data_IF_118292180429
#
_entry.id   IF_118292180429
#
_cell.length_a   1.000
_cell.length_b   1.000
_cell.length_c   1.000
_cell.angle_alpha   90.00
_cell.angle_beta   90.00
_cell.angle_gamma   90.00
#
_symmetry.space_group_name_H-M   'P 1'
#
loop_
_entity.id
_entity.type
_entity.pdbx_description
1 polymer ?
#
# COMPACT_ATOMS: atom_id res chain seq x y z
N UNK A 1 -0.99 -1.51 38.46
CA UNK A 1 0.18 -0.82 37.48
C UNK A 1 -0.45 -1.28 36.15
N UNK A 2 -0.30 -2.09 35.73
CA UNK A 2 -0.37 -2.10 34.07
C UNK A 2 -1.59 -1.16 33.35
N UNK A 3 -2.81 -1.33 34.28
CA UNK A 3 -4.36 -0.88 33.72
C UNK A 3 -4.33 0.93 34.14
N UNK A 4 -3.43 1.45 35.03
CA UNK A 4 -2.98 2.85 35.29
C UNK A 4 -2.21 3.07 33.92
N UNK A 5 -0.93 2.63 33.94
CA UNK A 5 -0.21 2.91 32.85
C UNK A 5 -0.89 3.04 31.40
N UNK A 6 -1.88 1.89 31.16
CA UNK A 6 -3.15 1.86 29.88
C UNK A 6 -3.85 3.51 29.53
N UNK A 7 -4.51 3.27 30.92
CA UNK A 7 -5.28 4.74 31.14
C UNK A 7 -4.65 6.13 30.70
N UNK A 8 -3.57 5.81 31.44
CA UNK A 8 -2.50 7.35 31.11
C UNK A 8 -1.49 7.56 29.74
N UNK A 9 -1.21 6.65 29.11
CA UNK A 9 -0.19 6.50 28.32
C UNK A 9 -1.19 6.35 26.78
N UNK A 10 -2.12 5.63 26.63
CA UNK A 10 -2.63 5.28 25.35
C UNK A 10 -3.71 6.37 25.03
N UNK A 11 -4.02 7.57 25.70
CA UNK A 11 -4.47 8.67 25.19
C UNK A 11 -3.79 9.42 24.64
N UNK A 12 -2.44 9.98 25.41
CA UNK A 12 -1.55 10.74 24.84
C UNK A 12 -0.72 10.18 23.48
N UNK A 13 -0.43 8.73 23.57
CA UNK A 13 -0.04 8.03 22.11
C UNK A 13 -1.07 8.48 21.16
N UNK A 14 -2.08 7.88 21.34
CA UNK A 14 -3.63 8.08 20.34
C UNK A 14 -3.54 9.74 19.61
N UNK A 15 -3.25 10.86 20.79
CA UNK A 15 -3.45 11.91 19.62
C UNK A 15 -1.94 12.31 19.22
N UNK A 16 -0.48 11.65 19.61
CA UNK A 16 0.61 11.82 19.04
C UNK A 16 0.48 10.96 17.32
N UNK A 17 -0.30 9.32 17.33
CA UNK A 17 -0.20 8.87 16.08
C UNK A 17 -1.50 9.56 15.03
N UNK A 18 -2.41 10.26 15.73
CA UNK A 18 -3.40 10.88 15.42
C UNK A 18 -3.08 11.90 14.03
N UNK A 19 -2.23 12.88 15.10
CA UNK A 19 -1.67 14.06 14.56
C UNK A 19 -0.34 13.53 13.09
N UNK A 20 0.61 13.00 13.71
CA UNK A 20 2.02 12.73 13.23
C UNK A 20 1.87 11.60 12.09
N UNK A 21 0.97 10.72 12.60
CA UNK A 21 1.15 9.18 12.02
C UNK A 21 -0.32 9.36 11.15
N UNK A 22 -1.38 10.34 10.89
CA UNK A 22 -2.24 10.26 10.32
C UNK A 22 -3.07 9.17 10.94
N UNK A 23 -3.05 8.28 12.44
CA UNK A 23 -4.01 7.27 12.54
C UNK A 23 -5.73 7.23 12.39
N UNK A 24 -5.65 6.05 11.63
CA UNK A 24 -7.54 5.81 11.10
C UNK A 24 -7.75 4.50 12.14
N UNK A 25 -8.64 4.18 12.19
CA UNK A 25 -9.15 3.21 12.74
C UNK A 25 -10.90 2.97 12.29
N UNK A 26 -10.80 1.54 11.75
CA UNK A 26 -11.55 1.01 11.43
C UNK A 26 -12.75 -0.59 11.94
N UNK A 27 -14.11 -0.74 11.73
CA UNK A 27 -14.19 -1.74 12.00
C UNK A 27 -14.44 -2.24 13.67
N UNK A 28 -14.62 -0.71 14.77
CA UNK A 28 -14.61 -0.43 15.88
C UNK A 28 -15.92 -1.49 16.55
N UNK A 29 -17.18 -1.36 15.39
CA UNK A 29 -18.44 -1.87 15.08
C UNK A 29 -18.40 -3.24 15.64
N UNK A 30 -17.12 -4.27 15.17
CA UNK A 30 -17.25 -5.63 15.07
C UNK A 30 -17.20 -5.78 16.23
N UNK A 31 -16.77 -4.91 17.84
CA UNK A 31 -16.35 -5.51 19.07
C UNK A 31 -17.74 -4.91 19.95
N UNK A 32 -18.14 -3.97 19.68
CA UNK A 32 -19.90 -3.76 20.22
C UNK A 32 -20.56 -4.89 21.27
N UNK A 33 -20.78 -6.06 20.67
CA UNK A 33 -21.35 -7.09 21.01
C UNK A 33 -20.15 -8.22 21.80
N UNK A 34 -18.92 -8.14 21.73
CA UNK A 34 -18.28 -9.09 22.12
C UNK A 34 -17.72 -9.55 23.65
N UNK A 35 -17.98 -9.87 23.94
CA UNK A 35 -17.69 -10.22 25.58
C UNK A 35 -15.58 -10.14 25.62
N UNK A 36 -15.19 -10.19 27.06
CA UNK A 36 -14.75 -9.78 27.27
C UNK A 36 -14.08 -11.51 28.14
N UNK A 37 -13.03 -12.15 28.07
CA UNK A 37 -11.82 -11.53 26.88
C UNK A 37 -11.31 -12.06 25.69
N UNK A 38 -10.81 -12.00 25.24
CA UNK A 38 -10.47 -11.82 23.44
C UNK A 38 -9.37 -11.93 23.34
N UNK A 39 -8.99 -12.64 22.21
CA UNK A 39 -7.65 -12.92 21.28
C UNK A 39 -7.80 -11.94 20.12
N UNK A 40 -6.76 -10.80 20.37
CA UNK A 40 -6.59 -9.85 18.89
C UNK A 40 -5.42 -10.52 18.41
N UNK A 41 -5.61 -11.17 16.83
CA UNK A 41 -4.89 -11.57 16.52
C UNK A 41 -4.73 -10.48 14.57
N UNK A 42 -3.44 -10.17 14.82
CA UNK A 42 -2.45 -9.45 14.28
C UNK A 42 -1.52 -10.05 13.40
N UNK A 43 -1.43 -9.03 12.11
CA UNK A 43 0.22 -8.72 11.47
C UNK A 43 1.01 -7.76 12.20
N UNK A 44 2.28 -8.25 11.69
CA UNK A 44 3.29 -7.91 12.37
C UNK A 44 4.63 -7.12 11.56
N UNK A 45 4.95 -5.58 11.78
CA UNK A 45 5.59 -4.80 11.14
C UNK A 45 6.77 -4.00 11.92
N UNK A 46 6.13 -3.43 13.47
CA UNK A 46 7.35 -3.00 14.49
C UNK A 46 6.50 -3.15 15.72
N UNK A 47 8.09 -2.78 16.97
CA UNK A 47 7.32 -3.13 18.02
C UNK A 47 6.39 -1.88 18.48
N UNK A 48 5.98 -0.93 17.79
CA UNK A 48 4.48 -0.02 18.06
C UNK A 48 3.25 -0.52 17.71
N UNK A 49 3.40 -2.15 17.22
CA UNK A 49 1.93 -3.02 17.14
C UNK A 49 0.95 -3.06 18.18
N UNK A 50 1.97 -3.34 19.48
CA UNK A 50 0.83 -3.44 19.87
C UNK A 50 0.28 -2.64 21.22
N UNK A 51 0.89 -1.59 21.33
CA UNK A 51 0.25 -0.04 21.81
C UNK A 51 -0.28 0.87 20.69
N UNK A 52 -0.30 0.15 19.44
CA UNK A 52 -1.38 1.04 18.13
C UNK A 52 -2.50 0.21 18.54
N UNK A 53 -2.58 -1.49 18.34
CA UNK A 53 -3.75 -1.91 18.82
C UNK A 53 -4.60 -1.53 19.89
N UNK A 54 -3.79 -1.56 20.92
CA UNK A 54 -4.19 -1.31 22.26
C UNK A 54 -4.90 0.59 22.05
N UNK A 55 -4.16 1.43 21.95
CA UNK A 55 -4.82 2.89 21.74
C UNK A 55 -5.66 2.92 20.59
N UNK A 56 -6.27 1.58 19.93
CA UNK A 56 -7.13 1.89 19.03
C UNK A 56 -8.49 1.06 19.50
N UNK A 57 -8.22 0.52 20.95
CA UNK A 57 -9.77 0.33 20.99
C UNK A 57 -10.22 1.32 22.42
N UNK A 58 -9.59 2.41 22.71
CA UNK A 58 -10.06 3.38 23.05
C UNK A 58 -9.36 3.10 25.10
N UNK A 59 -8.88 4.14 25.51
CA UNK A 59 -8.22 4.27 27.03
C UNK A 59 -9.11 3.91 28.08
N UNK A 60 -10.90 3.35 27.69
CA UNK A 60 -11.39 3.33 29.02
C UNK A 60 -12.38 1.51 27.94
N UNK A 61 -11.75 1.35 27.26
CA UNK A 61 -11.95 0.17 26.52
C UNK A 61 -12.42 -0.88 27.29
N UNK A 62 -13.58 -1.98 27.78
CA UNK A 62 -13.95 -3.05 28.53
C UNK A 62 -12.67 -4.27 28.09
N UNK A 63 -12.03 -4.11 27.13
CA UNK A 63 -10.77 -5.01 26.61
C UNK A 63 -9.23 -4.95 27.44
N UNK A 64 -9.27 -2.82 28.13
CA UNK A 64 -7.67 -3.33 28.74
C UNK A 64 -7.86 -3.87 30.36
N UNK A 65 -6.60 -4.31 30.79
CA UNK A 65 -5.84 -3.89 30.31
C UNK A 65 -5.52 -5.71 29.62
N UNK A 66 -4.60 -5.10 28.49
CA UNK A 66 -4.04 -5.96 27.19
C UNK A 66 -3.01 -6.48 27.65
N UNK A 67 -2.63 -8.18 27.38
CA UNK A 67 -1.13 -8.37 27.59
C UNK A 67 -0.80 -8.87 26.15
N UNK A 68 0.31 -9.24 26.03
CA UNK A 68 0.74 -9.32 24.18
C UNK A 68 1.91 -10.12 24.43
N UNK A 69 1.92 -11.31 23.45
CA UNK A 69 2.95 -12.48 23.46
C UNK A 69 4.15 -11.77 22.38
N UNK A 70 4.89 -12.52 23.16
CA UNK A 70 6.34 -11.89 22.55
C UNK A 70 7.08 -12.64 22.99
N UNK A 71 8.12 -13.02 21.84
CA UNK A 71 9.46 -13.33 21.35
C UNK A 71 10.27 -13.51 23.13
N UNK A 72 10.50 -14.29 23.63
CA UNK A 72 11.67 -15.00 24.90
C UNK A 72 12.77 -13.54 24.71
N UNK A 73 13.87 -13.64 23.84
CA UNK A 73 14.46 -13.34 23.50
C UNK A 73 14.46 -11.22 23.48
N UNK A 74 13.83 -11.16 23.35
CA UNK A 74 13.26 -9.13 23.48
C UNK A 74 13.32 -9.06 25.25
N UNK A 75 13.15 -10.04 26.21
CA UNK A 75 12.99 -9.95 27.51
C UNK A 75 14.19 -9.72 28.10
N UNK A 76 15.44 -10.19 27.33
CA UNK A 76 16.72 -10.13 27.57
C UNK A 76 17.09 -8.40 27.37
N UNK A 77 16.41 -7.91 26.50
CA UNK A 77 16.83 -6.12 26.51
C UNK A 77 16.16 -5.33 27.23
N UNK A 78 16.57 -3.84 27.76
CA UNK A 78 16.59 -3.06 28.39
C UNK A 78 14.42 -2.58 27.73
N UNK A 79 14.46 -2.47 26.52
CA UNK A 79 13.24 -2.55 25.54
C UNK A 79 12.08 -3.82 26.12
N UNK A 80 12.32 -5.19 26.20
CA UNK A 80 11.97 -5.78 26.84
C UNK A 80 11.33 -6.05 28.55
N UNK A 81 12.26 -5.41 29.62
CA UNK A 81 12.09 -4.70 30.84
C UNK A 81 10.68 -3.94 30.36
N UNK A 82 11.15 -3.00 29.58
CA UNK A 82 10.06 -1.75 29.43
C UNK A 82 8.63 -2.02 28.85
N UNK A 83 8.56 -3.33 27.76
CA UNK A 83 7.19 -3.96 27.46
C UNK A 83 6.82 -4.41 28.17
N UNK A 84 7.42 -5.19 29.25
CA UNK A 84 6.96 -6.61 30.39
C UNK A 84 6.10 -5.12 31.43
N UNK A 85 6.06 -4.06 31.67
CA UNK A 85 5.49 -3.43 32.34
C UNK A 85 4.28 -2.93 31.34
N UNK A 86 4.16 -2.58 30.36
CA UNK A 86 3.03 -2.78 29.07
C UNK A 86 2.74 -3.80 28.99
N UNK A 87 2.41 -5.33 29.25
CA UNK A 87 1.96 -6.08 29.46
C UNK A 87 2.69 -7.09 28.71
N UNK A 88 3.56 -6.96 28.07
CA UNK A 88 4.40 -8.11 27.30
C UNK A 88 4.82 -9.28 28.08
N UNK A 89 4.39 -10.67 27.78
CA UNK A 89 5.29 -11.83 28.49
C UNK A 89 5.69 -12.95 27.35
N UNK A 90 6.59 -13.56 27.86
CA UNK A 90 6.78 -14.34 26.97
C UNK A 90 6.51 -15.61 26.26
N UNK A 91 6.73 -15.85 25.40
CA UNK A 91 5.70 -16.84 24.60
C UNK A 91 6.48 -18.42 24.93
N UNK A 92 7.59 -18.27 24.89
CA UNK A 92 8.12 -19.62 25.70
C UNK A 92 8.02 -20.92 24.22
N UNK A 93 7.81 -20.55 23.10
CA UNK A 93 7.40 -21.47 21.96
C UNK A 93 8.98 -22.49 21.56
N UNK A 94 9.68 -21.95 22.02
CA UNK A 94 11.00 -23.02 21.62
C UNK A 94 10.88 -23.79 22.71
N UNK A 95 9.97 -24.15 23.73
CA UNK A 95 10.01 -24.82 24.78
C UNK A 95 9.08 -26.18 23.95
N UNK A 96 8.30 -25.68 23.19
CA UNK A 96 6.83 -26.61 22.48
C UNK A 96 5.78 -25.36 22.75
N UNK A 97 4.59 -25.86 21.95
CA UNK A 97 3.26 -25.03 21.81
C UNK A 97 2.73 -25.07 22.93
N UNK A 98 2.57 -26.18 23.78
CA UNK A 98 1.94 -26.47 25.58
C UNK A 98 2.43 -25.02 26.06
N UNK A 99 3.77 -25.00 26.38
CA UNK A 99 4.55 -24.10 27.00
C UNK A 99 4.01 -22.22 26.77
N UNK A 100 4.03 -22.29 25.03
CA UNK A 100 3.68 -21.10 24.92
C UNK A 100 1.90 -20.55 25.27
N UNK A 101 1.01 -22.14 25.23
CA UNK A 101 0.01 -21.76 25.48
C UNK A 101 -0.53 -21.62 27.07
N UNK A 102 0.36 -21.98 27.50
CA UNK A 102 0.10 -22.35 29.06
C UNK A 102 -0.33 -20.92 30.13
N UNK A 103 0.67 -19.64 29.43
CA UNK A 103 0.70 -18.42 30.52
C UNK A 103 -0.73 -17.43 29.49
N UNK A 104 -0.81 -17.88 28.21
CA UNK A 104 -2.05 -17.04 27.26
C UNK A 104 -3.32 -17.54 28.19
N UNK A 105 -3.62 -18.87 28.26
CA UNK A 105 -4.68 -19.88 28.91
C UNK A 105 -4.81 -18.90 30.44
N UNK A 106 -3.67 -19.11 31.13
CA UNK A 106 -4.10 -18.41 32.58
C UNK A 106 -4.54 -17.38 32.43
N UNK A 107 -4.41 -16.23 31.49
CA UNK A 107 -4.20 -15.04 31.11
C UNK A 107 -5.94 -14.87 31.03
N UNK A 108 -6.24 -15.73 30.24
CA UNK A 108 -7.91 -15.54 29.41
C UNK A 108 -8.58 -16.21 30.29
N UNK A 109 -8.32 -17.21 31.22
CA UNK A 109 -9.52 -18.13 32.19
C UNK A 109 -9.27 -16.77 33.53
N UNK A 110 -8.79 -15.94 33.35
CA UNK A 110 -8.28 -14.60 34.62
C UNK A 110 -8.81 -13.16 33.93
N UNK A 111 -9.84 -13.43 32.45
CA UNK A 111 -10.57 -12.25 31.92
C UNK A 111 -9.90 -11.33 31.63
N UNK A 112 -8.33 -11.56 31.25
CA UNK A 112 -7.75 -10.58 30.64
C UNK A 112 -7.58 -10.83 29.08
N UNK A 113 -7.82 -9.50 28.21
CA UNK A 113 -7.42 -10.13 26.96
C UNK A 113 -5.87 -10.08 26.45
N UNK A 114 -5.88 -10.34 25.41
CA UNK A 114 -4.40 -10.87 25.05
C UNK A 114 -4.28 -10.43 22.98
N UNK A 115 -3.02 -9.85 23.08
CA UNK A 115 -2.50 -9.98 21.65
C UNK A 115 -1.90 -10.37 21.10
N UNK A 116 -1.91 -11.47 19.79
CA UNK A 116 -0.95 -12.33 19.56
C UNK A 116 -0.61 -12.28 18.19
N UNK A 117 0.64 -12.37 17.48
CA UNK A 117 0.85 -11.96 16.05
C UNK A 117 1.04 -12.97 15.73
N UNK A 118 0.18 -13.45 14.17
CA UNK A 118 0.45 -14.57 13.49
C UNK A 118 1.21 -14.50 12.34
N UNK A 119 1.71 -13.45 12.21
CA UNK A 119 2.86 -13.01 11.11
C UNK A 119 4.57 -12.57 12.05
N UNK A 120 4.94 -13.21 12.18
CA UNK A 120 6.22 -12.56 12.46
C UNK A 120 6.75 -12.37 14.15
N UNK A 121 6.13 -13.01 15.18
CA UNK A 121 6.97 -12.98 16.14
C UNK A 121 8.32 -13.30 16.28
N UNK A 122 8.43 -14.55 15.65
CA UNK A 122 9.65 -15.32 15.42
C UNK A 122 10.37 -15.78 13.99
N UNK A 123 11.74 -15.60 14.17
CA UNK A 123 12.53 -15.55 12.66
C UNK A 123 12.71 -16.51 12.18
N UNK A 124 12.08 -17.63 13.25
CA UNK A 124 12.36 -19.12 12.72
C UNK A 124 11.08 -19.44 12.13
N UNK A 125 11.29 -20.35 10.17
CA UNK A 125 10.17 -20.60 10.21
C UNK A 125 9.24 -21.74 11.29
N UNK A 126 9.59 -22.35 11.48
CA UNK A 126 9.01 -23.22 12.41
C UNK A 126 8.25 -22.79 13.59
N UNK A 127 9.57 -21.61 13.87
CA UNK A 127 7.74 -20.87 15.24
C UNK A 127 7.31 -20.50 14.80
N UNK A 128 7.32 -19.51 13.57
CA UNK A 128 6.37 -18.90 12.94
C UNK A 128 5.08 -19.84 12.44
N UNK A 129 4.97 -21.01 11.95
CA UNK A 129 3.99 -22.20 11.75
C UNK A 129 3.65 -22.55 13.27
N UNK A 130 3.95 -22.93 14.12
CA UNK A 130 3.97 -22.92 15.94
C UNK A 130 2.96 -22.10 16.14
N UNK A 131 2.90 -20.51 15.58
CA UNK A 131 2.39 -19.56 16.17
C UNK A 131 1.05 -19.50 15.56
N UNK A 132 1.16 -19.85 14.51
CA UNK A 132 -0.15 -20.04 13.46
C UNK A 132 -1.51 -21.28 13.74
N UNK A 133 -0.78 -22.30 14.50
CA UNK A 133 -1.42 -23.24 15.19
C UNK A 133 -2.22 -22.51 16.52
N UNK A 134 -1.03 -22.11 17.13
CA UNK A 134 -1.24 -21.79 18.81
C UNK A 134 -2.71 -20.86 18.88
N UNK A 135 -2.82 -19.92 17.88
CA UNK A 135 -3.78 -19.04 17.93
C UNK A 135 -5.67 -19.36 17.88
N UNK A 136 -5.39 -20.28 17.10
CA UNK A 136 -6.72 -21.19 16.93
C UNK A 136 -7.17 -22.29 18.19
N UNK A 137 -6.05 -23.19 18.58
CA UNK A 137 -6.07 -23.78 19.75
C UNK A 137 -6.11 -23.18 21.09
N UNK A 138 -5.66 -21.83 21.75
CA UNK A 138 -5.96 -20.99 22.74
C UNK A 138 -7.52 -20.60 22.59
N UNK A 139 -7.90 -20.36 21.28
CA UNK A 139 -9.69 -19.84 21.65
C UNK A 139 -9.98 -21.28 21.53
N UNK A 140 -10.06 -22.47 21.30
CA UNK A 140 -10.81 -23.51 21.37
C UNK A 140 -10.74 -23.87 22.89
N UNK A 141 -9.58 -23.57 23.45
CA UNK A 141 -9.65 -24.09 25.10
C UNK A 141 -10.17 -23.04 25.90
N UNK A 142 -9.80 -21.78 25.29
CA UNK A 142 -10.16 -20.98 26.61
C UNK A 142 -11.76 -20.16 26.52
N UNK A 143 -12.53 -21.06 25.24
CA UNK A 143 -13.82 -20.34 24.58
C UNK A 143 -13.70 -19.33 24.76
N UNK A 144 -12.90 -18.56 23.78
CA UNK A 144 -12.91 -17.20 23.72
C UNK A 144 -12.74 -16.92 22.27
N UNK A 145 -13.48 -15.71 21.61
CA UNK A 145 -13.39 -15.33 20.09
C UNK A 145 -11.84 -15.02 20.28
N UNK A 146 -11.65 -15.28 18.82
CA UNK A 146 -10.33 -14.46 17.98
C UNK A 146 -10.92 -12.65 17.30
N UNK A 147 -10.36 -11.81 17.66
CA UNK A 147 -10.69 -10.39 16.32
C UNK A 147 -9.35 -10.72 15.84
N UNK A 148 -9.64 -10.87 14.51
CA UNK A 148 -8.97 -10.58 13.20
C UNK A 148 -8.49 -8.68 13.49
N UNK A 149 -6.94 -8.59 13.55
CA UNK A 149 -6.60 -7.09 13.39
C UNK A 149 -5.71 -6.91 12.40
N UNK A 150 -6.20 -5.93 11.39
CA UNK A 150 -4.77 -5.82 10.24
C UNK A 150 -4.41 -4.37 10.06
N UNK A 151 -3.28 -4.22 10.33
CA UNK A 151 -2.04 -2.78 10.66
C UNK A 151 -1.73 -2.70 9.08
N UNK A 152 -1.91 -1.41 8.82
CA UNK A 152 -1.75 -0.96 7.36
C UNK A 152 -1.00 0.37 7.72
N UNK A 153 0.28 0.67 7.05
CA UNK A 153 1.59 1.40 7.47
C UNK A 153 2.42 1.24 8.28
N UNK A 154 2.27 0.28 9.49
CA UNK A 154 2.92 0.05 10.92
C UNK A 154 4.20 -0.51 10.70
N UNK A 155 4.60 -1.12 9.40
CA UNK A 155 5.87 -1.14 8.80
C UNK A 155 7.60 -0.56 9.20
N UNK A 156 8.10 -0.89 9.76
CA UNK A 156 9.67 -0.40 10.00
C UNK A 156 9.43 1.58 10.42
N UNK A 157 8.30 1.18 11.70
CA UNK A 157 8.26 2.70 12.76
C UNK A 157 9.30 3.05 13.48
N UNK A 158 8.98 4.52 13.45
CA UNK A 158 10.31 4.85 14.66
C UNK A 158 9.33 6.52 14.81
N UNK A 159 9.84 6.67 16.25
CA UNK A 159 9.98 7.95 16.83
C UNK A 159 10.56 9.40 15.68
N UNK A 160 11.25 8.76 15.29
CA UNK A 160 11.67 10.34 14.08
C UNK A 160 11.14 9.92 12.86
N UNK A 161 10.56 8.66 12.60
CA UNK A 161 9.21 8.50 11.45
C UNK A 161 8.07 9.17 11.16
N UNK A 162 7.62 8.98 12.86
CA UNK A 162 6.47 9.38 12.87
C UNK A 162 6.50 11.25 13.11
N UNK A 163 7.15 11.54 14.21
CA UNK A 163 7.36 13.22 14.30
C UNK A 163 8.13 13.82 12.91
N UNK A 164 8.12 13.26 11.74
CA UNK A 164 8.38 13.77 10.54
C UNK A 164 7.43 13.92 9.53
N UNK A 165 6.15 13.38 10.07
CA UNK A 165 4.81 12.94 9.52
C UNK A 165 5.05 12.13 8.20
N UNK A 166 6.51 11.42 8.24
CA UNK A 166 6.42 10.01 7.15
C UNK A 166 5.83 8.88 7.29
N UNK A 167 4.78 8.76 7.69
CA UNK A 167 3.77 7.77 8.30
C UNK A 167 2.23 7.94 8.07
N UNK A 168 1.61 6.79 7.78
CA UNK A 168 -0.03 6.63 7.93
C UNK A 168 -0.06 5.32 8.28
N UNK A 169 -0.76 5.64 9.72
CA UNK A 169 -1.63 4.22 9.97
C UNK A 169 -3.02 3.89 10.10
N UNK A 170 -3.27 3.09 9.58
CA UNK A 170 -4.51 2.50 9.47
C UNK A 170 -5.31 1.45 10.24
N UNK A 171 -5.72 0.99 11.25
CA UNK A 171 -6.13 -0.13 11.88
C UNK A 171 -7.63 -0.41 11.81
N UNK A 172 -7.46 -1.53 11.01
CA UNK A 172 -9.01 -2.47 10.92
C UNK A 172 -9.21 -3.52 12.26
N UNK A 173 -10.16 -3.48 12.93
CA UNK A 173 -10.63 -4.80 13.66
C UNK A 173 -11.92 -5.53 12.93
N UNK A 174 -11.42 -7.10 12.54
CA UNK A 174 -12.63 -7.72 11.63
C UNK A 174 -13.66 -8.28 12.51
N UNK A 175 -14.47 -8.78 12.16
CA UNK A 175 -15.06 -9.65 12.98
C UNK A 175 -15.15 -10.71 13.74
N UNK A 176 -15.51 -10.58 15.00
CA UNK A 176 -14.80 -12.03 15.70
C UNK A 176 -15.22 -13.35 15.23
N UNK A 177 -13.95 -14.23 15.39
CA UNK A 177 -14.38 -15.80 14.96
C UNK A 177 -14.82 -16.10 16.34
N UNK A 178 -15.31 -17.10 16.04
CA UNK A 178 -15.67 -18.53 17.56
C UNK A 178 -15.24 -19.84 16.82
N UNK A 179 -14.20 -20.36 17.26
CA UNK A 179 -14.10 -21.87 16.86
C UNK A 179 -14.59 -22.54 17.72
N UNK A 180 -15.39 -23.46 16.58
CA UNK A 180 -16.10 -24.81 17.37
C UNK A 180 -15.14 -25.73 17.85
N UNK A 181 -15.71 -26.59 18.88
CA UNK A 181 -15.04 -27.31 19.82
C UNK A 181 -14.44 -28.40 18.92
N UNK A 182 -15.97 -28.61 17.43
CA UNK A 182 -15.68 -30.33 17.17
C UNK A 182 -14.79 -30.24 15.92
N UNK A 183 -14.22 -29.13 15.60
CA UNK A 183 -13.23 -29.00 13.91
C UNK A 183 -11.99 -29.54 14.52
N UNK A 184 -11.33 -30.42 13.72
CA UNK A 184 -9.96 -31.07 13.94
C UNK A 184 -9.23 -29.53 12.86
N UNK A 185 -7.61 -29.63 13.80
CA UNK A 185 -6.82 -28.99 13.92
C UNK A 185 -6.79 -27.92 12.62
N UNK A 186 -6.98 -28.62 11.76
CA UNK A 186 -6.48 -28.46 10.09
C UNK A 186 -7.62 -27.26 9.84
N UNK A 187 -8.72 -27.71 9.54
CA UNK A 187 -9.96 -26.73 10.00
C UNK A 187 -10.59 -25.52 10.45
N UNK A 188 -9.80 -25.65 12.05
CA UNK A 188 -9.56 -24.32 13.39
C UNK A 188 -8.68 -23.53 12.38
N UNK A 189 -7.90 -24.11 11.71
CA UNK A 189 -6.26 -23.49 10.95
C UNK A 189 -6.93 -22.23 9.63
N UNK A 190 -7.48 -23.32 9.16
CA UNK A 190 -8.43 -22.80 7.72
C UNK A 190 -9.07 -21.67 7.92
N UNK A 191 -10.21 -21.88 8.98
CA UNK A 191 -11.17 -21.03 9.16
C UNK A 191 -10.60 -19.41 10.06
N UNK A 192 -9.08 -19.62 10.51
CA UNK A 192 -8.88 -18.78 11.71
C UNK A 192 -8.03 -17.36 9.65
N UNK A 193 -7.08 -18.63 8.96
CA UNK A 193 -6.91 -17.61 7.86
C UNK A 193 -7.90 -17.44 7.56
N UNK A 194 -8.88 -17.82 6.86
CA UNK A 194 -10.13 -16.91 6.12
C UNK A 194 -10.77 -15.65 6.56
N UNK A 195 -10.73 -15.89 8.41
CA UNK A 195 -11.12 -14.96 9.02
C UNK A 195 -10.19 -13.71 8.84
N UNK A 196 -8.78 -14.22 8.85
CA UNK A 196 -7.74 -13.11 8.67
C UNK A 196 -7.79 -12.91 7.48
N UNK A 197 -7.79 -12.97 6.11
CA UNK A 197 -8.12 -12.99 4.61
C UNK A 197 -9.25 -11.93 4.28
N UNK A 198 -10.43 -12.08 5.33
CA UNK A 198 -11.56 -11.18 4.73
C UNK A 198 -11.20 -10.28 5.95
N UNK A 199 -10.38 -10.01 7.08
CA UNK A 199 -10.11 -8.46 7.83
C UNK A 199 -9.33 -7.52 6.96
N UNK A 200 -8.17 -8.67 6.29
CA UNK A 200 -7.40 -7.83 4.92
C UNK A 200 -7.94 -7.30 4.05
N UNK A 201 -8.98 -8.15 3.49
CA UNK A 201 -9.57 -7.84 1.76
C UNK A 201 -10.63 -6.73 2.02
N UNK A 202 -11.17 -6.51 3.09
CA UNK A 202 -11.69 -5.70 4.04
C UNK A 202 -11.14 -4.02 3.80
N UNK A 203 -9.75 -4.32 4.45
CA UNK A 203 -8.74 -3.17 4.49
C UNK A 203 -8.61 -2.69 3.18
N UNK A 204 -8.32 -3.54 2.47
CA UNK A 204 -7.57 -3.38 0.58
C UNK A 204 -8.76 -2.66 0.26
N UNK A 205 -10.17 -3.22 0.57
CA UNK A 205 -11.61 -2.28 -0.30
C UNK A 205 -11.53 -0.90 0.50
N UNK A 206 -10.97 -0.57 1.62
CA UNK A 206 -10.97 0.80 2.19
C UNK A 206 -9.61 1.48 1.68
N UNK A 207 -8.71 1.00 1.35
CA UNK A 207 -8.11 2.01 0.59
C UNK A 207 -8.11 1.78 -0.87
N UNK A 208 -8.53 1.24 -1.42
CA UNK A 208 -8.95 1.44 -2.82
C UNK A 208 -10.13 2.72 -3.01
N UNK A 209 -11.16 2.48 -2.25
CA UNK A 209 -12.37 3.22 -2.45
C UNK A 209 -12.25 4.89 -1.97
N UNK A 210 -10.72 4.95 -1.16
CA UNK A 210 -9.79 6.20 -1.20
C UNK A 210 -9.12 6.68 -1.96
N UNK A 211 -8.52 5.88 -2.94
CA UNK A 211 -7.87 6.02 -4.31
C UNK A 211 -8.73 6.15 -5.25
N UNK A 212 -9.55 5.48 -5.48
CA UNK A 212 -10.68 5.75 -6.17
C UNK A 212 -11.60 7.69 -6.11
N UNK A 213 -11.76 7.58 -4.59
CA UNK A 213 -12.02 9.05 -4.44
C UNK A 213 -11.34 10.01 -4.50
N UNK A 214 -9.58 9.81 -4.57
CA UNK A 214 -9.18 10.63 -4.23
C UNK A 214 -8.58 11.26 -5.57
N UNK A 215 -8.53 9.80 -6.63
CA UNK A 215 -7.82 9.89 -8.19
C UNK A 215 -9.42 11.07 -9.12
N UNK A 216 -10.42 10.22 -8.75
CA UNK A 216 -11.87 10.67 -9.42
C UNK A 216 -12.20 12.13 -9.23
N UNK A 217 -11.62 12.60 -8.27
CA UNK A 217 -11.72 14.06 -7.72
C UNK A 217 -10.65 14.82 -8.49
N UNK A 218 -9.57 13.94 -8.86
CA UNK A 218 -8.48 15.02 -9.63
C UNK A 218 -8.63 14.76 -11.39
N UNK A 219 -9.14 14.09 -11.67
CA UNK A 219 -9.76 13.90 -13.11
C UNK A 219 -10.26 14.87 -13.65
N UNK A 220 -11.20 15.70 -12.77
CA UNK A 220 -11.81 16.74 -12.69
C UNK A 220 -11.55 18.26 -13.44
N UNK A 221 -10.21 18.33 -13.34
CA UNK A 221 -9.40 19.47 -14.05
C UNK A 221 -7.67 19.22 -14.48
N UNK A 222 -8.01 17.56 -14.59
CA UNK A 222 -6.74 16.91 -14.88
C UNK A 222 -6.25 17.64 -16.49
N UNK A 223 -7.28 17.52 -17.50
CA UNK A 223 -6.62 18.61 -18.36
C UNK A 223 -6.34 20.27 -18.73
N UNK A 224 -6.33 20.55 -17.46
CA UNK A 224 -5.93 21.85 -17.27
C UNK A 224 -4.31 21.85 -16.84
N UNK A 225 -4.09 20.93 -16.25
CA UNK A 225 -2.74 20.49 -15.94
C UNK A 225 -1.94 20.15 -17.58
N UNK A 226 -2.63 19.68 -18.58
CA UNK A 226 -1.69 19.03 -19.68
C UNK A 226 -1.54 20.07 -20.37
N UNK A 227 -2.24 21.39 -20.24
CA UNK A 227 -2.09 22.45 -20.96
C UNK A 227 -0.55 23.30 -20.41
N UNK A 228 0.32 23.08 -18.92
CA UNK A 228 1.12 23.69 -18.49
C UNK A 228 2.73 23.03 -19.51
N UNK A 229 3.50 24.22 -18.98
CA UNK A 229 4.87 24.06 -20.16
C UNK A 229 5.49 22.85 -19.48
N UNK A 230 5.60 22.95 -17.67
CA UNK A 230 6.82 21.73 -17.74
C UNK A 230 5.69 20.33 -17.81
N UNK A 231 4.47 20.11 -18.07
CA UNK A 231 3.89 18.67 -18.30
C UNK A 231 4.23 17.92 -19.69
N UNK A 232 3.92 19.61 -20.85
CA UNK A 232 4.52 19.70 -22.09
C UNK A 232 5.83 19.04 -22.26
N UNK A 233 6.79 19.62 -21.74
CA UNK A 233 8.20 18.85 -21.62
C UNK A 233 8.74 17.32 -21.21
N UNK A 234 7.44 16.94 -20.07
CA UNK A 234 7.70 15.99 -19.46
C UNK A 234 6.84 14.62 -20.65
N UNK A 235 6.05 15.32 -21.49
CA UNK A 235 5.65 14.26 -22.44
C UNK A 235 6.22 14.25 -23.46
N UNK A 236 7.07 15.51 -24.03
CA UNK A 236 7.79 15.32 -24.87
C UNK A 236 9.43 14.61 -24.45
N UNK A 237 9.74 14.51 -23.28
CA UNK A 237 10.74 13.69 -23.38
C UNK A 237 10.80 12.72 -22.74
N UNK A 238 9.83 12.09 -22.22
CA UNK A 238 8.77 10.85 -22.45
C UNK A 238 8.46 10.22 -24.29
N UNK A 239 8.23 11.20 -24.76
CA UNK A 239 8.51 10.60 -26.17
C UNK A 239 9.79 10.55 -26.79
N UNK A 240 10.85 11.40 -26.59
CA UNK A 240 12.26 10.63 -26.63
C UNK A 240 12.83 9.80 -26.11
N UNK A 241 12.41 9.15 -24.94
CA UNK A 241 12.32 7.81 -24.07
C UNK A 241 12.12 6.90 -25.08
N UNK A 242 10.83 6.91 -25.63
CA UNK A 242 10.24 5.62 -26.43
C UNK A 242 11.42 5.38 -27.60
N UNK A 243 11.39 4.63 -27.69
CA UNK A 243 12.54 3.83 -29.01
C UNK A 243 11.21 3.77 -30.37
N UNK A 244 11.90 2.71 -31.37
CA UNK A 244 11.05 2.08 -32.06
C UNK A 244 9.39 1.29 -31.30
N UNK A 245 8.24 1.75 -32.02
CA UNK A 245 7.10 1.21 -31.73
C UNK A 245 6.98 0.25 -32.55
N UNK A 246 7.18 -1.37 -32.69
CA UNK A 246 6.68 -2.65 -33.50
C UNK A 246 5.85 -3.50 -32.34
N UNK A 247 4.92 -4.57 -32.87
CA UNK A 247 4.47 -5.32 -32.42
C UNK A 247 3.14 -5.08 -31.58
N UNK A 248 3.14 -5.48 -30.19
CA UNK A 248 2.25 -4.97 -28.90
C UNK A 248 2.53 -4.28 -28.05
N UNK A 249 1.96 -3.27 -27.99
CA UNK A 249 1.89 -2.65 -27.08
C UNK A 249 0.91 -1.93 -26.06
N UNK A 250 1.11 -1.73 -24.38
CA UNK A 250 0.33 -1.35 -23.42
C UNK A 250 0.48 0.02 -22.57
N UNK A 251 0.11 0.59 -23.01
CA UNK A 251 -0.14 2.32 -22.09
C UNK A 251 -0.89 1.75 -21.16
N UNK A 252 -0.18 2.08 -19.45
CA UNK A 252 -0.67 1.38 -18.06
C UNK A 252 -1.19 3.22 -17.67
N UNK A 253 -2.67 3.08 -17.55
CA UNK A 253 -2.82 4.61 -16.71
C UNK A 253 -3.00 5.84 -17.95
N UNK A 254 -3.64 5.33 -18.97
CA UNK A 254 -3.10 6.11 -20.03
C UNK A 254 -4.07 7.82 -19.78
N UNK A 255 -4.82 8.27 -19.05
CA UNK A 255 -5.25 9.10 -18.82
C UNK A 255 -6.15 9.77 -20.07
N UNK A 256 -6.21 11.22 -20.10
CA UNK A 256 -6.27 11.37 -21.53
C UNK A 256 -6.29 10.74 -22.72
N UNK A 257 -4.67 9.95 -23.14
CA UNK A 257 -4.34 9.33 -23.85
C UNK A 257 -3.06 10.00 -24.82
N UNK A 258 -2.35 11.12 -23.95
CA UNK A 258 -1.28 11.17 -24.28
C UNK A 258 -0.29 10.59 -24.86
N UNK A 259 0.04 9.65 -23.98
CA UNK A 259 1.30 8.44 -24.67
C UNK A 259 0.61 7.45 -25.11
N UNK A 260 -0.80 7.63 -25.64
CA UNK A 260 -1.32 6.75 -26.54
C UNK A 260 -0.92 6.88 -28.14
N UNK A 261 -1.17 8.70 -28.01
CA UNK A 261 -0.94 9.18 -29.58
C UNK A 261 -0.01 8.86 -30.05
N UNK A 262 1.82 8.98 -29.06
CA UNK A 262 3.21 8.87 -29.02
C UNK A 262 3.18 7.80 -29.67
N UNK A 263 2.99 6.84 -29.12
CA UNK A 263 2.78 4.95 -29.43
C UNK A 263 2.36 5.08 -30.56
N UNK A 264 0.90 5.40 -31.24
CA UNK A 264 0.13 5.59 -32.27
C UNK A 264 0.70 6.32 -33.71
N UNK A 265 1.44 7.67 -33.18
CA UNK A 265 2.28 7.99 -34.34
C UNK A 265 3.56 7.46 -34.76
N UNK A 266 4.32 7.00 -33.24
CA UNK A 266 5.60 6.16 -33.59
C UNK A 266 5.05 5.18 -34.89
N UNK A 267 4.22 4.14 -34.32
CA UNK A 267 4.08 3.13 -34.59
C UNK A 267 3.07 2.56 -35.58
N UNK A 268 2.63 3.68 -36.28
CA UNK A 268 1.86 3.62 -37.77
C UNK A 268 2.34 3.15 -38.86
N UNK A 269 4.13 3.42 -39.32
CA UNK A 269 4.36 2.93 -40.02
C UNK A 269 4.65 1.24 -39.72
N UNK A 270 4.86 0.57 -38.82
CA UNK A 270 5.27 -0.09 -38.13
C UNK A 270 3.67 -1.70 -38.10
N UNK A 271 2.41 -0.96 -38.08
CA UNK A 271 1.49 -2.01 -38.06
C UNK A 271 1.08 -1.58 -36.52
N UNK A 272 1.94 -0.98 -35.02
CA UNK A 272 1.84 -1.54 -34.05
C UNK A 272 0.12 -1.65 -33.27
N UNK A 273 0.08 -2.37 -32.92
CA UNK A 273 -0.80 -2.89 -31.95
C UNK A 273 -1.06 -1.88 -30.80
N UNK A 274 -2.16 -1.08 -30.24
CA UNK A 274 -1.70 -0.11 -28.83
C UNK A 274 -2.67 -0.63 -28.11
N UNK A 275 -2.77 -0.89 -26.80
CA UNK A 275 -3.76 -1.24 -25.86
C UNK A 275 -3.90 0.41 -24.79
N UNK A 276 -4.53 0.76 -24.75
CA UNK A 276 -5.11 1.67 -23.85
C UNK A 276 -5.47 1.83 -22.30
N UNK A 277 -4.70 2.19 -21.33
CA UNK A 277 -5.90 1.11 -20.31
C UNK A 277 -6.05 2.12 -18.99
N UNK A 278 -7.29 2.25 -18.42
CA UNK A 278 -7.39 3.15 -17.30
C UNK A 278 -8.13 2.07 -16.20
N UNK A 279 -7.91 2.70 -14.89
CA UNK A 279 -8.99 2.43 -13.58
C UNK A 279 -10.12 3.24 -13.79
N UNK A 280 -10.12 4.71 -14.34
CA UNK A 280 -11.25 5.90 -13.84
C UNK A 280 -12.01 5.66 -15.45
N UNK A 281 -13.73 5.45 -15.09
CA UNK A 281 -14.61 5.30 -15.86
C UNK A 281 -14.74 6.13 -16.76
N UNK A 282 -14.45 7.72 -16.39
CA UNK A 282 -14.65 8.69 -17.21
C UNK A 282 -13.11 9.08 -18.37
N UNK A 283 -12.29 8.77 -18.25
CA UNK A 283 -10.61 8.41 -19.29
C UNK A 283 -11.14 7.16 -19.78
N UNK A 284 -11.03 5.99 -19.59
CA UNK A 284 -12.27 5.24 -20.48
C UNK A 284 -13.05 5.20 -21.88
N UNK A 285 -14.57 6.18 -21.32
CA UNK A 285 -14.79 6.68 -22.33
C UNK A 285 -14.33 7.94 -23.56
N UNK A 286 -13.27 8.67 -22.56
CA UNK A 286 -13.06 9.76 -22.96
C UNK A 286 -11.63 8.62 -24.04
N UNK A 287 -11.01 8.12 -23.93
CA UNK A 287 -10.07 7.32 -24.86
C UNK A 287 -10.83 6.33 -26.18
N UNK A 288 -11.72 5.83 -25.43
CA UNK A 288 -12.71 5.71 -26.47
C UNK A 288 -13.01 6.19 -27.82
N UNK A 289 -13.97 7.76 -27.09
CA UNK A 289 -14.44 8.47 -28.24
C UNK A 289 -13.18 8.66 -28.96
N UNK A 290 -11.61 9.30 -28.33
CA UNK A 290 -10.89 10.01 -28.82
C UNK A 290 -10.07 8.78 -30.12
N UNK A 291 -10.22 7.59 -29.77
CA UNK A 291 -9.60 6.53 -30.50
C UNK A 291 -10.58 5.98 -31.51
N UNK A 292 -11.83 6.45 -31.56
CA UNK A 292 -12.85 5.63 -32.21
C UNK A 292 -12.51 4.85 -33.83
N UNK A 293 -11.93 5.89 -34.41
CA UNK A 293 -11.62 5.62 -35.42
C UNK A 293 -10.45 4.84 -35.99
N UNK A 294 -9.50 4.46 -34.72
CA UNK A 294 -7.90 3.86 -34.84
C UNK A 294 -8.58 2.75 -34.29
N UNK A 295 -8.20 1.85 -35.58
CA UNK A 295 -8.46 0.32 -35.38
C UNK A 295 -7.38 -0.52 -34.86
N UNK A 296 -5.71 0.20 -34.92
CA UNK A 296 -5.64 -0.79 -34.42
C UNK A 296 -5.00 0.33 -32.53
N UNK A 297 -5.77 0.28 -32.30
CA UNK A 297 -5.96 1.14 -30.96
C UNK A 297 -6.82 0.19 -29.75
N UNK A 298 -7.16 -0.74 -29.02
CA UNK A 298 -7.96 -1.09 -28.24
C UNK A 298 -7.97 -0.21 -26.39
N UNK A 299 -9.16 -0.06 -26.54
CA UNK A 299 -9.32 0.72 -25.04
C UNK A 299 -9.81 -0.81 -24.32
N UNK A 300 -9.57 -0.66 -23.06
CA UNK A 300 -9.60 -1.75 -22.28
C UNK A 300 -9.80 -1.26 -20.90
N UNK A 301 -10.43 -1.34 -19.36
CA UNK A 301 -10.57 -0.93 -17.88
C UNK A 301 -9.38 -1.82 -17.78
N UNK A 302 -8.66 -1.20 -16.80
CA UNK A 302 -7.44 -1.78 -15.95
C UNK A 302 -7.49 -1.51 -14.23
N UNK A 303 -7.48 -2.07 -13.47
CA UNK A 303 -7.50 -1.25 -12.28
C UNK A 303 -6.14 -2.12 -11.59
N UNK A 304 -4.91 -1.21 -11.82
CA UNK A 304 -3.57 -2.02 -11.26
C UNK A 304 -3.76 -2.27 -9.91
N UNK A 305 -4.52 -2.17 -9.11
CA UNK A 305 -4.69 -2.43 -7.74
C UNK A 305 -5.35 -4.33 -7.82
N UNK A 306 -5.50 -4.71 -9.06
CA UNK A 306 -5.97 -5.68 -9.12
C UNK A 306 -4.88 -7.10 -10.25
N UNK A 307 -5.42 -7.39 -10.46
CA UNK A 307 -4.66 -8.79 -11.45
C UNK A 307 -4.40 -8.55 -12.86
N UNK A 308 -3.32 -8.72 -12.97
CA UNK A 308 -3.17 -8.22 -14.39
C UNK A 308 -2.70 -9.62 -15.00
N UNK A 309 -3.92 -9.56 -15.36
CA UNK A 309 -4.55 -10.88 -16.70
C UNK A 309 -4.15 -10.78 -17.95
N UNK A 310 -2.66 -10.50 -18.12
CA UNK A 310 -2.17 -11.13 -19.85
C UNK A 310 -1.29 -11.99 -19.55
N UNK A 311 -1.21 -12.53 -20.51
CA UNK A 311 -0.42 -13.60 -21.39
C UNK A 311 1.05 -13.42 -20.87
N UNK A 312 2.37 -14.41 -20.61
CA UNK A 312 3.59 -13.99 -20.67
C UNK A 312 4.05 -13.47 -22.16
N UNK A 313 4.90 -12.63 -21.81
CA UNK A 313 6.07 -12.41 -22.80
C UNK A 313 4.81 -11.81 -24.09
N UNK A 314 3.66 -11.63 -24.03
CA UNK A 314 2.77 -10.86 -25.21
C UNK A 314 2.82 -9.30 -25.60
N UNK A 315 3.73 -8.63 -24.89
CA UNK A 315 4.23 -7.51 -25.32
C UNK A 315 5.27 -6.91 -25.65
N UNK A 316 6.05 -6.08 -27.01
CA UNK A 316 7.08 -5.46 -27.51
C UNK A 316 7.28 -4.51 -26.57
N UNK A 317 6.55 -3.59 -25.71
CA UNK A 317 6.58 -2.87 -25.07
C UNK A 317 5.23 -2.51 -24.57
N UNK A 318 5.77 -1.56 -22.88
CA UNK A 318 5.27 -1.54 -21.68
C UNK A 318 5.36 0.39 -21.72
N UNK A 319 4.25 1.49 -21.56
CA UNK A 319 4.37 2.54 -21.02
C UNK A 319 3.37 2.94 -19.51
N UNK A 320 4.47 3.62 -18.95
CA UNK A 320 3.42 4.30 -17.95
C UNK A 320 3.67 5.31 -17.30
N UNK A 321 3.44 6.21 -17.71
CA UNK A 321 3.35 7.44 -17.19
C UNK A 321 2.54 8.20 -16.31
N UNK A 322 3.51 8.83 -14.83
CA UNK A 322 2.73 9.04 -13.87
C UNK A 322 1.54 8.50 -13.19
N UNK A 323 1.56 6.71 -13.07
CA UNK A 323 0.81 6.14 -12.26
C UNK A 323 1.50 5.17 -11.94
N UNK A 324 2.84 4.63 -11.61
CA UNK A 324 3.22 3.30 -10.62
C UNK A 324 3.23 3.57 -9.32
N UNK A 325 3.46 4.73 -9.08
CA UNK A 325 4.23 5.55 -7.57
C UNK A 325 3.09 5.48 -6.92
N UNK A 326 1.89 5.51 -7.34
CA UNK A 326 0.60 5.73 -6.62
C UNK A 326 0.03 4.28 -6.44
N UNK A 327 0.78 3.18 -6.78
CA UNK A 327 -0.16 1.76 -6.93
C UNK A 327 -0.01 1.72 -5.33
N UNK A 328 -0.97 1.50 -4.38
CA UNK A 328 -0.98 1.09 -3.06
C UNK A 328 -1.55 0.02 -2.51
N UNK A 329 -2.05 -1.26 -3.19
CA UNK A 329 -2.56 -2.21 -3.36
C UNK A 329 -2.60 -3.26 -4.72
N UNK A 330 -2.26 -4.50 -4.42
CA UNK A 330 -1.83 -5.14 -5.88
C UNK A 330 -2.33 -6.59 -5.37
N UNK A 331 -3.61 -7.52 -5.86
CA UNK A 331 -3.15 -9.12 -5.59
C UNK A 331 -2.45 -9.36 -3.97
N UNK A 332 -3.71 -8.36 -3.05
CA UNK A 332 -3.96 -8.72 -1.52
C UNK A 332 -2.68 -8.16 -1.10
N UNK A 333 -1.17 -8.01 -2.00
CA UNK A 333 -0.12 -7.14 -1.58
C UNK A 333 -0.39 -5.54 -1.49
N UNK A 334 0.27 -4.77 -0.27
CA UNK A 334 -0.14 -3.67 -0.05
C UNK A 334 1.35 -2.96 0.16
N UNK A 335 0.95 -1.43 0.01
CA UNK A 335 2.39 -0.20 -0.25
C UNK A 335 3.49 -0.98 -1.01
N UNK A 336 4.18 -1.11 -0.56
CA UNK A 336 6.00 -1.21 -1.31
C UNK A 336 6.20 -2.43 -2.21
N UNK A 337 5.16 -3.75 -1.29
CA UNK A 337 5.10 -4.71 -2.04
C UNK A 337 4.16 -4.61 -2.85
N UNK A 338 3.10 -4.17 -3.07
CA UNK A 338 2.13 -4.38 -3.97
C UNK A 338 2.86 -2.99 -5.49
N UNK A 339 3.52 -2.44 -5.33
CA UNK A 339 4.65 -1.68 -6.10
C UNK A 339 5.32 -2.62 -6.95
N UNK A 340 6.57 -3.34 -6.16
CA UNK A 340 7.36 -4.32 -6.65
C UNK A 340 6.38 -5.09 -7.46
N UNK A 341 5.31 -5.86 -6.70
CA UNK A 341 4.79 -7.11 -7.66
C UNK A 341 3.89 -6.10 -9.12
N UNK A 342 3.51 -5.28 -9.69
CA UNK A 342 3.17 -4.68 -10.34
C UNK A 342 4.44 -4.49 -11.47
N UNK A 343 5.25 -4.02 -10.90
CA UNK A 343 6.69 -4.41 -11.38
C UNK A 343 7.12 -5.61 -11.98
N UNK A 344 7.07 -6.72 -11.13
CA UNK A 344 7.23 -7.61 -11.40
C UNK A 344 6.27 -8.33 -12.56
N UNK A 345 4.98 -8.03 -12.60
CA UNK A 345 3.91 -8.33 -13.48
C UNK A 345 4.19 -7.83 -14.91
N UNK A 346 4.54 -6.67 -15.28
CA UNK A 346 5.14 -5.85 -15.90
C UNK A 346 6.37 -6.52 -16.98
N UNK A 347 7.19 -6.65 -15.54
CA UNK A 347 8.58 -8.07 -16.20
C UNK A 347 8.03 -9.08 -17.26
N UNK A 348 7.03 -9.78 -16.67
CA UNK A 348 6.68 -11.35 -16.80
C UNK A 348 5.78 -10.97 -17.95
N UNK A 349 4.81 -10.22 -18.46
CA UNK A 349 4.05 -9.99 -19.84
C UNK A 349 5.04 -9.03 -21.01
N UNK A 350 6.29 -8.72 -20.35
CA UNK A 350 7.30 -8.34 -21.46
C UNK A 350 7.94 -9.29 -22.31
N UNK A 351 7.72 -9.65 -23.92
CA UNK A 351 8.70 -10.42 -24.39
C UNK A 351 9.99 -10.25 -24.32
N UNK A 352 10.57 -11.38 -24.35
CA UNK A 352 12.57 -10.62 -24.11
C UNK A 352 12.82 -9.70 -25.37
N UNK A 353 14.04 -8.64 -24.80
CA UNK A 353 14.20 -7.69 -25.47
C UNK A 353 13.20 -6.31 -25.55
N UNK A 354 11.64 -6.76 -24.86
CA UNK A 354 10.80 -5.75 -24.53
C UNK A 354 11.03 -4.57 -23.85
N UNK A 355 10.43 -3.43 -24.59
CA UNK A 355 11.06 -1.78 -23.77
C UNK A 355 9.99 -1.98 -22.43
N UNK A 356 10.79 -1.19 -21.22
CA UNK A 356 9.77 -0.52 -20.34
C UNK A 356 10.07 0.84 -20.01
N UNK A 357 9.11 1.85 -20.60
CA UNK A 357 9.53 3.52 -20.05
C UNK A 357 8.32 3.34 -19.28
N UNK A 358 8.13 4.40 -17.91
CA UNK A 358 7.67 4.93 -17.17
C UNK A 358 7.91 5.94 -16.62
N UNK A 359 7.26 6.41 -15.98
CA UNK A 359 7.62 7.60 -15.23
C UNK A 359 7.09 8.01 -13.68
N UNK A 360 7.94 8.22 -12.55
CA UNK A 360 7.92 8.78 -11.21
C UNK A 360 8.18 9.94 -10.68
N UNK A 361 7.31 10.95 -9.63
CA UNK A 361 7.83 11.93 -9.27
C UNK A 361 8.91 11.40 -8.12
N UNK A 362 9.75 12.51 -8.43
CA UNK A 362 11.36 12.12 -7.35
C UNK A 362 11.33 12.00 -6.17
N UNK A 363 12.01 11.06 -5.14
CA UNK A 363 12.18 11.48 -3.80
C UNK A 363 12.74 12.78 -3.07
N UNK A 364 11.38 13.17 -2.57
CA UNK A 364 11.73 14.83 -2.25
C UNK A 364 10.99 15.29 -3.08
N UNK A 365 9.94 15.59 -4.18
CA UNK A 365 9.32 16.20 -4.89
C UNK A 365 9.04 17.41 -4.41
N UNK A 366 9.00 18.58 -5.23
CA UNK A 366 8.41 19.76 -4.30
C UNK A 366 7.49 20.12 -5.22
N UNK A 367 6.00 19.78 -5.75
CA UNK A 367 5.44 20.44 -6.62
C UNK A 367 5.30 22.04 -6.92
N UNK A 368 5.15 22.55 -5.80
CA UNK A 368 5.02 23.98 -5.94
C UNK A 368 6.31 24.53 -6.96
N UNK A 369 7.37 23.88 -6.97
CA UNK A 369 8.85 24.26 -8.07
C UNK A 369 8.21 24.05 -9.62
N UNK A 370 7.33 23.45 -10.19
CA UNK A 370 6.42 23.00 -11.03
C UNK A 370 5.34 24.14 -11.49
N UNK A 371 4.45 24.15 -10.00
CA UNK A 371 3.40 25.34 -10.42
C UNK A 371 4.37 26.66 -10.87
N UNK A 372 5.28 26.68 -9.96
CA UNK A 372 6.24 28.33 -10.60
C UNK A 372 6.87 28.15 -12.02
N UNK A 373 7.25 27.38 -12.23
CA UNK A 373 7.34 26.50 -13.87
C UNK A 373 6.11 26.79 -14.73
N UNK A 374 5.27 26.56 -14.16
CA UNK A 374 3.83 27.20 -15.08
C UNK A 374 3.37 28.35 -14.95
N UNK A 375 3.50 29.33 -14.71
CA UNK A 375 3.46 30.31 -13.98
C UNK A 375 3.17 31.66 -15.79
N UNK A 376 3.74 31.25 -16.47
CA UNK A 376 3.41 31.66 -17.66
C UNK A 376 1.95 30.94 -18.43
N UNK A 377 1.84 30.12 -18.32
CA UNK A 377 0.45 28.92 -18.31
C UNK A 377 -0.69 29.92 -17.75
N UNK A 378 -0.41 29.74 -16.32
CA UNK A 378 -1.20 30.48 -15.25
C UNK A 378 -2.01 31.73 -15.33
N UNK A 379 -0.81 32.83 -16.11
CA UNK A 379 -1.47 34.18 -16.06
C UNK A 379 -1.60 34.50 -17.22
N UNK A 380 -2.09 33.20 -18.32
CA UNK A 380 -2.11 33.16 -19.82
C UNK A 380 -3.75 34.18 -19.86
N UNK A 381 -4.20 34.97 -20.15
CA UNK A 381 -5.46 36.11 -20.02
C UNK A 381 -5.87 35.70 -21.47
N UNK A 382 -5.45 34.60 -22.67
CA UNK A 382 -6.35 33.85 -23.20
C UNK A 382 -7.45 32.95 -23.02
N UNK A 383 -6.69 32.30 -21.74
CA UNK A 383 -7.67 30.93 -21.10
C UNK A 383 -7.43 31.18 -19.78
N UNK A 384 -9.01 32.35 -19.17
CA UNK A 384 -9.02 32.48 -18.24
C UNK A 384 -9.52 31.79 -16.48
N UNK A 385 -9.94 30.63 -17.67
CA UNK A 385 -9.90 28.94 -16.61
C UNK A 385 -9.03 28.53 -15.97
N UNK A 386 -7.16 29.08 -16.75
CA UNK A 386 -6.43 28.66 -15.92
C UNK A 386 -6.17 29.40 -14.48
N UNK A 387 -6.55 30.19 -14.47
CA UNK A 387 -6.15 31.20 -12.83
C UNK A 387 -7.27 30.60 -12.20
N UNK A 388 -8.40 29.96 -12.35
CA UNK A 388 -9.02 29.36 -11.46
C UNK A 388 -8.92 27.76 -10.86
N UNK A 389 -8.54 27.03 -11.97
CA UNK A 389 -8.20 25.71 -11.90
C UNK A 389 -6.55 25.87 -11.08
N UNK A 390 -5.72 26.52 -11.54
CA UNK A 390 -4.30 26.59 -10.87
C UNK A 390 -4.10 26.18 -9.41
N UNK A 391 -5.29 27.24 -8.85
CA UNK A 391 -4.91 26.90 -7.08
C UNK A 391 -5.33 25.37 -6.94
N UNK A 392 -6.49 24.97 -7.58
CA UNK A 392 -6.98 23.32 -7.15
C UNK A 392 -5.89 22.07 -7.43
N UNK A 393 -5.58 22.39 -8.32
CA UNK A 393 -4.02 21.50 -9.26
C UNK A 393 -3.04 21.38 -7.82
N UNK A 394 -2.57 23.24 -7.63
CA UNK A 394 -1.55 22.77 -6.73
C UNK A 394 -1.99 22.36 -5.44
N UNK A 395 -3.05 22.38 -4.73
CA UNK A 395 -3.85 21.73 -3.71
C UNK A 395 -3.54 20.30 -3.80
N UNK A 396 -3.94 19.85 -5.12
CA UNK A 396 -4.31 18.35 -5.58
C UNK A 396 -2.51 17.95 -5.28
N UNK A 397 -1.72 18.63 -6.26
CA UNK A 397 -0.26 18.43 -6.23
C UNK A 397 0.38 18.48 -4.53
N UNK A 398 -0.19 18.92 -3.30
CA UNK A 398 0.11 19.25 -2.38
C UNK A 398 -0.28 18.12 -1.53
N UNK A 399 -1.10 17.66 -1.85
CA UNK A 399 -1.81 16.28 -0.91
C UNK A 399 -0.91 15.09 -1.83
N UNK A 400 -0.73 15.12 -2.87
CA UNK A 400 0.20 14.24 -3.82
C UNK A 400 1.36 13.78 -3.01
N UNK A 401 1.73 15.18 -3.07
CA UNK A 401 3.63 15.26 -2.29
C UNK A 401 3.44 14.61 -0.52
N UNK A 402 2.57 14.99 0.41
CA UNK A 402 2.40 14.77 1.18
C UNK A 402 2.06 13.39 1.79
N UNK A 403 1.42 12.61 0.73
CA UNK A 403 0.69 11.00 0.88
C UNK A 403 2.28 10.22 0.12
N UNK A 404 3.31 11.05 -0.40
CA UNK A 404 4.77 10.59 -0.79
C UNK A 404 5.64 10.39 0.48
N UNK A 405 5.69 12.14 1.25
CA UNK A 405 6.31 11.85 2.22
C UNK A 405 5.83 11.04 3.33
N UNK A 406 4.58 10.82 3.46
CA UNK A 406 4.36 9.81 4.40
C UNK A 406 4.79 8.10 3.96
N UNK A 407 5.30 7.89 2.70
CA UNK A 407 4.97 6.76 2.23
C UNK A 407 4.35 5.97 1.94
N UNK A 408 3.05 6.57 1.57
CA UNK A 408 1.89 6.00 0.65
C UNK A 408 1.92 5.95 -0.62
N UNK A 409 3.14 6.66 -1.09
CA UNK A 409 2.99 6.89 -2.73
C UNK A 409 4.55 6.40 -2.68
N UNK A 410 5.13 5.77 -3.60
CA UNK A 410 6.40 5.19 -3.74
C UNK A 410 7.29 5.83 -4.48
N UNK A 411 7.67 7.23 -3.94
CA UNK A 411 8.49 8.00 -4.19
C UNK A 411 9.65 7.99 -3.95
N UNK A 412 10.84 6.75 -4.43
CA UNK A 412 11.96 6.40 -4.64
C UNK A 412 12.98 7.34 -4.54
N UNK A 413 14.38 6.79 -4.13
CA UNK A 413 15.22 7.18 -4.76
C UNK A 413 15.76 6.88 -6.19
N UNK A 414 16.68 7.27 -6.64
CA UNK A 414 17.35 6.50 -7.97
C UNK A 414 17.41 5.14 -7.36
N UNK A 415 18.32 4.88 -6.65
CA UNK A 415 19.04 4.28 -6.16
C UNK A 415 18.04 2.66 -5.60
N UNK A 416 17.08 3.25 -5.33
CA UNK A 416 16.28 2.45 -4.69
C UNK A 416 15.52 1.27 -5.75
N UNK A 417 14.94 2.00 -6.60
CA UNK A 417 14.50 2.18 -7.99
C UNK A 417 15.40 1.00 -8.63
N UNK A 418 16.48 1.08 -9.39
CA UNK A 418 16.94 0.48 -9.94
C UNK A 418 17.61 -0.63 -9.45
N UNK A 419 17.80 -0.75 -8.06
CA UNK A 419 18.23 -2.19 -7.15
C UNK A 419 16.71 -3.34 -7.37
N UNK A 420 15.69 -2.29 -7.05
CA UNK A 420 13.95 -3.39 -7.32
C UNK A 420 14.04 -3.46 -8.75
N UNK A 421 14.35 -2.66 -9.63
CA UNK A 421 14.35 -3.02 -11.68
C UNK A 421 15.13 -4.34 -11.64
N UNK A 422 16.26 -4.20 -11.06
CA UNK A 422 17.78 -5.15 -11.33
C UNK A 422 17.39 -6.70 -10.89
N UNK A 423 16.58 -6.48 -9.36
CA UNK A 423 16.40 -7.81 -8.25
C UNK A 423 14.95 -8.38 -9.82
N UNK A 424 14.45 -7.61 -9.84
CA UNK A 424 12.98 -8.54 -11.21
C UNK A 424 14.01 -8.89 -12.05
N UNK A 425 15.15 -8.49 -12.59
CA UNK A 425 15.77 -9.01 -13.81
C UNK A 425 15.80 -8.04 -14.91
N UNK A 426 14.96 -6.73 -14.60
CA UNK A 426 14.95 -5.71 -15.81
C UNK A 426 17.07 -5.12 -15.96
N UNK A 427 17.46 -4.65 -17.44
CA UNK A 427 18.73 -4.40 -17.66
C UNK A 427 18.41 -3.24 -18.17
N UNK A 428 19.63 -2.27 -18.99
CA UNK A 428 19.82 -0.91 -19.60
C UNK A 428 18.89 -0.38 -18.57
N UNK A 429 19.26 -0.19 -17.53
CA UNK A 429 18.44 0.97 -16.50
C UNK A 429 18.60 2.41 -16.87
N UNK A 430 18.24 3.37 -16.87
CA UNK A 430 18.26 4.26 -17.48
C UNK A 430 17.29 5.63 -17.18
N UNK A 431 17.73 6.75 -16.42
CA UNK A 431 17.07 7.99 -15.94
C UNK A 431 17.24 9.04 -17.05
N UNK A 432 15.94 9.59 -16.87
CA UNK A 432 15.90 11.37 -17.45
C UNK A 432 14.96 12.35 -16.32
N UNK A 433 15.43 13.23 -16.09
CA UNK A 433 14.80 14.13 -15.11
C UNK A 433 13.90 15.05 -16.34
N UNK A 434 12.75 15.35 -15.80
CA UNK A 434 11.69 16.45 -16.34
C UNK A 434 10.74 16.66 -15.23
N UNK A 435 10.11 17.56 -16.05
CA UNK A 435 9.03 17.91 -15.15
C UNK A 435 8.96 19.04 -14.33
N UNK A 436 9.94 20.66 -14.77
CA UNK A 436 10.56 20.84 -13.75
C UNK A 436 11.51 20.39 -13.03
N UNK A 437 11.90 19.66 -13.17
CA UNK A 437 13.26 18.59 -12.56
C UNK A 437 12.82 17.95 -11.28
N UNK A 438 11.61 17.82 -11.31
CA UNK A 438 10.73 17.06 -10.34
C UNK A 438 9.96 15.55 -10.38
N UNK A 439 10.20 14.83 -12.18
CA UNK A 439 10.23 13.92 -12.40
C UNK A 439 11.09 12.70 -12.63
N UNK A 440 11.28 12.16 -12.89
CA UNK A 440 12.32 10.90 -13.10
C UNK A 440 11.39 10.15 -14.70
N UNK A 441 11.75 10.19 -15.83
CA UNK A 441 11.57 8.74 -16.35
C UNK A 441 12.61 8.00 -16.78
N UNK A 442 12.22 7.15 -16.41
CA UNK A 442 13.02 5.73 -16.13
C UNK A 442 12.89 4.55 -17.63
N UNK A 443 13.77 4.45 -18.14
CA UNK A 443 13.60 3.27 -19.13
C UNK A 443 14.34 1.91 -18.52
N UNK A 444 13.79 1.16 -19.00
CA UNK A 444 14.61 -0.56 -18.96
C UNK A 444 14.40 -1.46 -19.83
N UNK A 445 14.67 -2.61 -20.01
CA UNK A 445 14.43 -3.78 -20.84
C UNK A 445 14.48 -4.66 -20.21
N UNK A 446 13.32 -5.48 -20.73
CA UNK A 446 13.68 -7.58 -20.30
C UNK A 446 14.72 -7.72 -21.03
N UNK A 447 15.71 -8.64 -20.70
CA UNK A 447 16.68 -9.10 -21.64
C UNK A 447 16.86 -10.26 -22.08
N UNK A 448 17.13 -10.44 -23.71
CA UNK A 448 16.59 -11.51 -24.63
C UNK A 448 17.11 -13.03 -24.24
#
# INVERSE_FOLDING_TARGET
MLKIMHIISLPALRIIFKIFAGLEIYGRENLKNVKKPVIFSSNHGSYFDPPIISMSLTSFSKFHPIYYFSEDSLFKTTIGKLAKVWGAFPGKLNKGIDSGMRKTLELLWGGKSVIIFFEWCYKQEILARRVDKLIPLISKESMRPIVPVFLYGAENLSWKKIFKFQKKVMVFFGKPLYINGHLSEEEMIKVFYDSLGDARARMIEIVKKKEQKFWGNYSKFYNYLEKADPHKELVEDFKNSIGDVKGRWIDLGSGSGAIVNILNEKGASNNAEIIATDFEHNFIEELKNRFKEKNNIRVEFLDLGDQINFEKNSFDGVTANLVLPYIVCHNDALNLAAFKNVLKNIFEILKPGGGFVWSSPKKGVRFWKVFVASRKNIFDFKDKKNIYYSPMILNQALKIEKRGRRGVYHFLAKEEIDKILTEIGFVNITHKVSMAKQVNIIKCAKPI
#
